data_IF_690282873436
#
_entry.id   IF_690282873436
#
_cell.length_a   1.000
_cell.length_b   1.000
_cell.length_c   1.000
_cell.angle_alpha   90.00
_cell.angle_beta   90.00
_cell.angle_gamma   90.00
#
_symmetry.space_group_name_H-M   'P 1'
#
loop_
_entity.id
_entity.type
_entity.pdbx_description
1 polymer ?
#
# COMPACT_ATOMS: atom_id res chain seq x y z
N UNK A 1 30.18 3.18 -7.83
CA UNK A 1 29.63 4.29 -7.44
C UNK A 1 28.28 3.79 -6.44
N UNK A 2 28.34 4.29 -5.28
CA UNK A 2 27.77 3.75 -3.56
C UNK A 2 25.98 3.74 -4.23
N UNK A 3 25.38 2.60 -3.73
CA UNK A 3 23.52 2.34 -3.22
C UNK A 3 23.48 3.52 -2.52
N UNK A 4 23.83 4.96 -2.31
CA UNK A 4 23.69 5.34 -1.34
C UNK A 4 21.85 6.37 -1.08
N UNK A 5 21.52 6.56 -2.35
CA UNK A 5 20.33 7.39 -3.07
C UNK A 5 19.67 6.92 -3.28
N UNK A 6 19.11 6.03 -2.68
CA UNK A 6 17.77 5.46 -2.76
C UNK A 6 16.70 6.40 -1.67
N UNK A 7 15.77 6.09 -2.37
CA UNK A 7 14.56 6.30 -1.02
C UNK A 7 14.31 5.78 -0.15
N UNK A 8 14.97 5.76 0.99
CA UNK A 8 15.11 4.81 2.24
C UNK A 8 13.63 4.93 2.32
N UNK A 9 13.24 3.67 1.77
CA UNK A 9 11.44 2.93 2.14
C UNK A 9 11.59 2.67 3.97
N UNK A 10 10.48 3.38 4.61
CA UNK A 10 10.71 3.55 5.80
C UNK A 10 9.41 2.78 6.25
N UNK A 11 9.66 1.83 7.22
CA UNK A 11 8.28 1.26 7.65
C UNK A 11 7.41 2.08 8.78
N UNK A 12 6.46 3.06 8.23
CA UNK A 12 5.65 3.62 9.23
C UNK A 12 4.24 2.89 9.60
N UNK A 13 4.41 3.20 10.71
CA UNK A 13 3.43 2.22 11.61
C UNK A 13 2.07 3.48 11.43
N UNK A 14 1.16 2.98 10.65
CA UNK A 14 -0.12 3.17 10.77
C UNK A 14 -1.08 3.27 11.48
N UNK A 15 -1.60 1.94 11.69
CA UNK A 15 -2.35 1.77 12.99
C UNK A 15 -1.98 0.51 13.76
N UNK A 16 -2.44 0.05 14.68
CA UNK A 16 -2.46 -1.25 15.37
C UNK A 16 -3.17 -1.36 16.69
N UNK A 17 -3.73 -2.66 17.12
CA UNK A 17 -5.01 -2.87 17.96
C UNK A 17 -4.65 -4.28 18.43
N UNK A 18 -4.71 -4.43 20.11
CA UNK A 18 -4.74 -5.75 20.54
C UNK A 18 -6.08 -6.48 19.89
N UNK A 19 -6.35 -7.40 19.29
CA UNK A 19 -7.91 -8.26 19.44
C UNK A 19 -7.99 -8.68 20.53
N UNK A 20 -9.11 -8.27 21.39
CA UNK A 20 -10.19 -8.89 22.50
C UNK A 20 -10.47 -10.34 22.13
N UNK A 21 -9.45 -11.10 23.08
CA UNK A 21 -10.34 -13.17 22.96
C UNK A 21 -11.40 -12.68 24.66
N UNK A 22 -11.24 -11.74 25.48
CA UNK A 22 -11.66 -12.25 26.76
C UNK A 22 -12.25 -10.50 27.04
N UNK A 23 -13.94 -11.06 27.37
CA UNK A 23 -14.63 -9.95 28.35
C UNK A 23 -13.99 -9.18 28.81
N UNK A 24 -12.87 -8.95 29.87
CA UNK A 24 -12.58 -7.95 30.49
C UNK A 24 -11.77 -6.99 29.45
N UNK A 25 -11.19 -7.77 28.38
CA UNK A 25 -10.62 -6.82 27.30
C UNK A 25 -11.71 -5.62 26.14
N UNK A 26 -13.00 -5.60 26.75
CA UNK A 26 -13.86 -5.04 25.74
C UNK A 26 -13.82 -4.17 25.26
N UNK A 27 -13.13 -3.43 25.88
CA UNK A 27 -13.13 -1.54 25.58
C UNK A 27 -11.92 -1.41 24.47
N UNK A 28 -10.71 -2.69 24.27
CA UNK A 28 -10.50 -2.69 23.50
C UNK A 28 -10.62 -2.92 22.27
N UNK A 29 -12.00 -3.46 21.89
CA UNK A 29 -13.02 -3.63 20.20
C UNK A 29 -12.73 -2.41 20.11
N UNK A 30 -13.11 -1.11 20.10
CA UNK A 30 -13.15 0.43 19.75
C UNK A 30 -11.82 0.51 18.75
N UNK A 31 -10.95 -0.06 19.63
CA UNK A 31 -8.84 -0.03 18.62
C UNK A 31 -8.81 -0.88 17.85
N UNK A 32 -9.62 -1.87 17.90
CA UNK A 32 -9.69 -3.08 16.83
C UNK A 32 -10.20 -2.99 15.41
N UNK A 33 -11.97 -2.26 16.03
CA UNK A 33 -12.88 -1.58 14.77
C UNK A 33 -12.00 -0.67 13.88
N UNK A 34 -11.37 0.29 15.00
CA UNK A 34 -10.34 1.38 13.82
C UNK A 34 -9.82 0.65 13.16
N UNK A 35 -8.61 -0.20 13.38
CA UNK A 35 -7.96 -0.99 12.55
C UNK A 35 -8.17 -1.74 11.76
N UNK A 36 -9.76 -1.95 11.99
CA UNK A 36 -10.32 -3.02 10.80
C UNK A 36 -10.94 -2.06 9.91
N UNK A 37 -11.05 -0.77 10.19
CA UNK A 37 -11.58 0.51 9.10
C UNK A 37 -10.59 0.84 8.18
N UNK A 38 -9.68 1.05 9.07
CA UNK A 38 -8.13 1.18 8.44
C UNK A 38 -7.60 0.43 7.24
N UNK A 39 -7.64 -0.93 7.88
CA UNK A 39 -7.77 -2.06 6.65
C UNK A 39 -8.08 -2.11 5.16
N UNK A 40 -9.34 -1.67 5.66
CA UNK A 40 -10.54 -1.68 4.53
C UNK A 40 -10.81 -0.58 3.72
N UNK A 41 -10.02 0.85 4.53
CA UNK A 41 -10.01 1.92 3.26
C UNK A 41 -8.44 1.77 2.36
N UNK A 42 -7.66 0.97 2.94
CA UNK A 42 -6.00 0.58 2.26
C UNK A 42 -6.42 -0.51 1.63
N UNK A 43 -7.74 -1.38 1.49
CA UNK A 43 -7.81 -2.26 0.48
C UNK A 43 -8.53 -1.82 -0.46
N UNK A 44 -9.47 -1.00 -0.52
CA UNK A 44 -10.36 0.02 -1.72
C UNK A 44 -9.04 0.26 -2.05
N UNK A 45 -8.23 1.29 -1.75
CA UNK A 45 -7.24 1.99 -2.46
C UNK A 45 -6.10 1.30 -3.21
N UNK A 46 -5.90 0.16 -2.92
CA UNK A 46 -4.70 -0.88 -3.47
C UNK A 46 -5.65 -1.83 -4.55
N UNK A 47 -6.87 -2.05 -4.36
CA UNK A 47 -7.94 -2.57 -5.83
C UNK A 47 -8.29 -1.37 -6.66
N UNK A 48 -8.15 -0.22 -6.53
CA UNK A 48 -7.92 0.76 -7.57
C UNK A 48 -6.83 0.77 -8.17
N UNK A 49 -5.81 0.68 -7.71
CA UNK A 49 -4.09 1.23 -7.65
C UNK A 49 -4.46 -0.42 -8.65
N UNK A 50 -4.55 -1.59 -8.33
CA UNK A 50 -4.86 -2.72 -9.36
C UNK A 50 -5.53 -2.56 -10.61
N UNK A 51 -6.58 -2.15 -10.66
CA UNK A 51 -7.53 -2.00 -11.68
C UNK A 51 -6.82 -1.34 -12.78
N UNK A 52 -6.16 -0.39 -12.42
CA UNK A 52 -5.52 0.95 -12.93
C UNK A 52 -4.02 0.58 -13.56
N UNK A 53 -3.18 -0.38 -12.63
CA UNK A 53 -2.10 -1.19 -13.61
C UNK A 53 -2.40 -2.09 -14.74
N UNK A 54 -3.88 -2.65 -14.23
CA UNK A 54 -4.23 -3.67 -15.60
C UNK A 54 -4.51 -3.25 -16.33
N UNK A 55 -5.44 -1.47 -16.36
CA UNK A 55 -5.40 -1.63 -17.72
C UNK A 55 -4.44 -0.59 -18.45
N UNK A 56 -3.58 -0.25 -17.82
CA UNK A 56 -2.01 0.41 -18.54
C UNK A 56 -1.38 -0.89 -18.99
N UNK A 57 -1.04 -2.05 -18.60
CA UNK A 57 -0.88 -3.45 -18.64
C UNK A 57 -1.32 -3.93 -19.53
N UNK A 58 -2.70 -3.62 -20.29
CA UNK A 58 -3.13 -4.53 -20.97
C UNK A 58 -3.06 -3.11 -22.78
N UNK A 59 -2.60 -2.13 -22.34
CA UNK A 59 -2.48 -1.05 -23.02
C UNK A 59 -4.01 -0.11 -23.57
N UNK A 60 -4.67 -0.58 -22.74
CA UNK A 60 -6.42 0.47 -22.78
C UNK A 60 -6.09 1.93 -22.29
N UNK A 61 -4.51 1.66 -21.21
CA UNK A 61 -4.39 3.31 -20.90
C UNK A 61 -3.16 3.16 -21.37
N UNK A 62 -2.68 4.26 -22.31
CA UNK A 62 -1.72 4.72 -22.42
C UNK A 62 -0.69 5.18 -21.31
N UNK A 63 0.57 4.75 -20.71
CA UNK A 63 1.63 5.11 -20.19
C UNK A 63 2.61 5.91 -20.67
N UNK A 64 3.06 6.60 -20.32
CA UNK A 64 4.15 7.60 -21.12
C UNK A 64 5.93 6.62 -21.32
N UNK A 65 6.56 6.87 -21.67
CA UNK A 65 7.54 5.79 -22.23
C UNK A 65 8.42 6.22 -20.87
N UNK A 66 8.15 7.30 -20.24
CA UNK A 66 9.21 8.01 -19.37
C UNK A 66 9.13 7.22 -17.97
N UNK A 67 7.53 6.81 -17.79
CA UNK A 67 7.01 6.43 -16.26
C UNK A 67 7.26 4.91 -16.38
N UNK A 68 7.53 4.33 -17.60
CA UNK A 68 7.75 2.71 -17.59
C UNK A 68 8.82 2.40 -16.92
N UNK A 69 8.30 1.22 -16.33
CA UNK A 69 9.60 0.41 -15.66
C UNK A 69 10.81 0.11 -16.61
N UNK A 70 10.75 -0.41 -17.98
CA UNK A 70 11.40 -0.38 -18.63
C UNK A 70 12.09 0.60 -18.73
N UNK A 71 12.19 1.95 -19.13
CA UNK A 71 12.71 3.16 -19.01
C UNK A 71 13.49 3.47 -18.05
N UNK A 72 13.40 3.15 -16.75
CA UNK A 72 14.01 3.34 -15.65
C UNK A 72 14.98 2.26 -15.51
N UNK A 73 14.49 1.00 -15.90
CA UNK A 73 15.31 0.19 -16.00
C UNK A 73 16.91 0.06 -16.55
N UNK A 74 16.35 0.55 -18.29
CA UNK A 74 17.59 0.88 -19.43
C UNK A 74 18.45 2.23 -19.05
N UNK A 75 17.79 3.22 -17.82
CA UNK A 75 18.79 4.62 -17.76
C UNK A 75 19.62 4.30 -16.39
N UNK A 76 20.19 2.61 -15.80
CA UNK A 76 20.57 2.51 -14.83
C UNK A 76 21.52 1.34 -15.72
#
# INVERSE_FOLDING_TARGET
>A
MSLKNDPQWKFVKLRSAQVPTAWKDRFDWVKMFELLATLYLELIEQEKISIQIRKENSGLINVTAEETLSAYLNTH
#
